data_IF_066070785133
#
_entry.id   IF_066070785133
#
_cell.length_a   1.000
_cell.length_b   1.000
_cell.length_c   1.000
_cell.angle_alpha   90.00
_cell.angle_beta   90.00
_cell.angle_gamma   90.00
#
_symmetry.space_group_name_H-M   'P 1'
#
loop_
_entity.id
_entity.type
_entity.pdbx_description
1 polymer ?
#
# COMPACT_ATOMS: atom_id res chain seq x y z
N UNK A 1 -15.41 -12.53 -5.68
CA UNK A 1 -15.15 -11.94 -6.58
C UNK A 1 -13.65 -11.77 -7.19
N UNK A 2 -13.91 -11.72 -8.21
CA UNK A 2 -12.74 -11.61 -9.20
C UNK A 2 -11.65 -10.35 -9.65
N UNK A 3 -10.55 -10.08 -9.05
CA UNK A 3 -9.63 -8.99 -9.58
C UNK A 3 -8.85 -9.40 -10.66
N UNK A 4 -9.33 -9.03 -11.87
CA UNK A 4 -8.41 -9.22 -13.20
C UNK A 4 -7.98 -7.65 -12.84
N UNK A 5 -7.90 -6.79 -13.04
CA UNK A 5 -7.10 -5.24 -12.40
C UNK A 5 -7.87 -4.72 -11.38
N UNK A 6 -6.68 -3.68 -11.17
CA UNK A 6 -6.69 -2.92 -10.26
C UNK A 6 -7.39 -1.68 -10.33
N UNK A 7 -8.68 -1.39 -9.69
CA UNK A 7 -9.60 -0.77 -9.74
C UNK A 7 -9.64 0.89 -10.14
N UNK A 8 -9.89 1.52 -11.33
CA UNK A 8 -9.83 2.68 -11.45
C UNK A 8 -9.37 3.61 -10.58
N UNK A 9 -10.01 3.88 -9.75
CA UNK A 9 -9.92 4.92 -8.58
C UNK A 9 -8.67 4.59 -7.91
N UNK A 10 -7.97 3.21 -7.69
CA UNK A 10 -7.33 2.91 -6.82
C UNK A 10 -6.11 3.19 -7.79
N UNK A 11 -5.96 2.85 -8.99
CA UNK A 11 -4.61 3.35 -10.13
C UNK A 11 -4.43 4.60 -10.36
N UNK A 12 -5.45 5.63 -10.20
CA UNK A 12 -5.99 6.79 -10.09
C UNK A 12 -4.90 7.46 -9.00
N UNK A 13 -5.00 6.67 -7.42
CA UNK A 13 -4.79 7.69 -6.61
C UNK A 13 -2.80 6.35 -6.48
N UNK A 14 -2.54 5.83 -7.22
CA UNK A 14 -1.28 5.35 -7.05
C UNK A 14 -0.62 6.28 -7.98
N UNK A 15 -1.24 6.35 -8.96
CA UNK A 15 -0.62 7.60 -10.20
C UNK A 15 -0.28 8.90 -9.45
N UNK A 16 -1.08 9.09 -8.74
CA UNK A 16 -1.18 10.66 -8.02
C UNK A 16 -0.06 10.49 -7.09
N UNK A 17 0.23 9.63 -6.14
CA UNK A 17 1.32 9.71 -4.95
C UNK A 17 2.31 9.41 -5.59
N UNK A 18 2.87 8.86 -7.06
CA UNK A 18 3.82 8.76 -7.44
C UNK A 18 4.56 9.46 -8.33
N UNK A 19 3.45 11.01 -8.52
CA UNK A 19 3.65 11.96 -9.44
C UNK A 19 4.01 12.93 -7.94
N UNK A 20 3.58 12.57 -7.01
CA UNK A 20 3.89 13.59 -5.96
C UNK A 20 5.51 13.44 -5.56
N UNK A 21 5.94 11.65 -5.55
CA UNK A 21 7.00 11.46 -5.32
C UNK A 21 8.36 11.99 -6.45
N UNK A 22 7.93 11.54 -8.06
CA UNK A 22 8.57 12.74 -8.83
C UNK A 22 8.82 14.04 -8.88
N UNK A 23 8.48 14.57 -8.05
CA UNK A 23 8.29 16.13 -8.25
C UNK A 23 9.18 16.19 -6.95
N UNK A 24 9.09 15.58 -5.68
CA UNK A 24 9.78 15.88 -4.39
C UNK A 24 11.23 15.20 -4.75
N UNK A 25 10.82 14.10 -4.96
CA UNK A 25 12.07 12.96 -5.19
C UNK A 25 12.38 12.22 -6.18
N UNK A 26 12.85 12.44 -7.67
CA UNK A 26 12.62 11.95 -8.60
C UNK A 26 13.46 10.43 -8.60
N UNK A 27 14.62 10.54 -7.64
CA UNK A 27 15.26 8.89 -8.16
C UNK A 27 14.15 7.90 -7.12
N UNK A 28 13.51 8.24 -6.43
CA UNK A 28 12.20 7.14 -5.40
C UNK A 28 10.99 6.95 -6.35
N UNK A 29 10.76 7.48 -7.34
CA UNK A 29 10.20 7.03 -8.50
C UNK A 29 9.61 5.89 -8.70
N UNK A 30 8.02 5.41 -8.59
CA UNK A 30 7.82 3.52 -9.02
C UNK A 30 8.03 3.54 -10.44
N UNK A 31 8.42 1.97 -10.94
CA UNK A 31 8.73 1.77 -11.91
C UNK A 31 6.89 1.65 -12.13
N UNK A 32 6.54 1.40 -13.43
CA UNK A 32 5.10 0.98 -13.78
C UNK A 32 4.69 -0.84 -12.90
N UNK A 33 5.81 -1.89 -12.97
CA UNK A 33 5.62 -2.75 -12.41
C UNK A 33 5.30 -2.45 -10.69
N UNK A 34 5.86 -1.69 -10.42
CA UNK A 34 5.77 -1.13 -8.73
C UNK A 34 4.29 -0.57 -8.71
N UNK A 35 3.96 -0.15 -9.41
CA UNK A 35 2.41 0.84 -9.40
C UNK A 35 1.75 0.09 -9.67
N UNK A 36 1.98 -0.73 -10.47
CA UNK A 36 0.57 -2.10 -10.82
C UNK A 36 0.40 -3.31 -9.82
N UNK A 37 1.74 -3.71 -9.30
CA UNK A 37 1.55 -4.49 -8.01
C UNK A 37 0.60 -3.22 -6.69
N UNK A 38 1.64 -2.04 -6.45
CA UNK A 38 1.18 -1.79 -5.75
C UNK A 38 -0.91 -1.46 -5.40
N UNK A 39 -1.19 -0.67 -6.53
CA UNK A 39 -2.38 -0.64 -6.98
C UNK A 39 -3.47 -2.20 -6.81
N UNK A 40 -2.73 -3.36 -7.82
CA UNK A 40 -3.34 -5.01 -6.89
C UNK A 40 -3.72 -5.04 -5.82
N UNK A 41 -2.69 -4.92 -4.90
CA UNK A 41 -2.56 -4.60 -3.48
C UNK A 41 -3.69 -4.09 -2.94
N UNK A 42 -3.73 -2.76 -3.17
CA UNK A 42 -4.53 -2.43 -2.74
C UNK A 42 -6.62 -2.84 -2.92
N UNK A 43 -6.73 -2.92 -3.94
CA UNK A 43 -7.64 -3.12 -4.74
C UNK A 43 -8.34 -4.54 -3.51
N UNK A 44 -6.93 -5.50 -3.65
CA UNK A 44 -7.31 -6.67 -3.06
C UNK A 44 -7.46 -6.28 -1.59
N UNK A 45 -6.66 -5.41 -1.02
CA UNK A 45 -7.55 -5.05 0.46
C UNK A 45 -8.77 -5.20 0.71
N UNK A 46 -9.39 -4.01 -0.48
CA UNK A 46 -10.97 -3.45 -0.44
C UNK A 46 -11.84 -4.89 -0.87
N UNK A 47 -10.98 -4.99 -1.72
CA UNK A 47 -12.16 -6.28 -1.83
C UNK A 47 -12.40 -7.75 -1.25
N UNK A 48 -11.50 -8.13 -0.56
CA UNK A 48 -11.17 -8.89 0.28
C UNK A 48 -11.22 -8.66 1.44
N UNK A 49 -11.14 -8.26 2.47
CA UNK A 49 -11.43 -7.16 3.73
C UNK A 49 -10.11 -7.92 4.36
N UNK A 50 -9.09 -8.30 3.83
CA UNK A 50 -8.07 -8.68 4.55
C UNK A 50 -6.17 -9.27 4.09
N UNK A 51 -5.62 -8.49 5.12
CA UNK A 51 -4.15 -8.70 4.11
C UNK A 51 -3.30 -10.08 4.53
N UNK A 52 -3.66 -10.84 3.43
CA UNK A 52 -2.97 -12.10 3.04
C UNK A 52 -2.83 -12.28 1.71
N UNK A 53 -1.91 -12.72 1.52
CA UNK A 53 -1.50 -13.24 0.22
C UNK A 53 -2.22 -14.38 -0.52
N UNK A 54 -2.30 -15.32 0.19
CA UNK A 54 -2.86 -16.43 -0.43
C UNK A 54 -4.38 -15.80 -1.33
N UNK A 55 -4.88 -14.90 -0.34
CA UNK A 55 -6.44 -14.44 -0.33
C UNK A 55 -6.20 -14.00 -1.63
N UNK A 56 -5.36 -13.08 -1.88
CA UNK A 56 -5.14 -12.06 -2.68
C UNK A 56 -4.48 -12.88 -4.43
N UNK A 57 -4.19 -14.04 -4.33
CA UNK A 57 -3.57 -14.73 -5.31
C UNK A 57 -4.96 -15.43 -5.53
N UNK A 58 -5.68 -15.96 -4.60
CA UNK A 58 -7.03 -16.74 -5.37
C UNK A 58 -8.07 -15.45 -6.04
N UNK A 59 -7.76 -14.46 -5.32
CA UNK A 59 -8.75 -13.34 -5.71
C UNK A 59 -8.66 -12.95 -7.21
N UNK A 60 -7.48 -13.56 -7.72
CA UNK A 60 -6.88 -12.65 -9.17
C UNK A 60 -6.81 -13.43 -9.80
N UNK A 61 -7.56 -15.01 -9.50
CA UNK A 61 -7.37 -16.41 -10.34
C UNK A 61 -6.37 -16.03 -11.48
N UNK A 62 -5.37 -16.67 -10.84
CA UNK A 62 -4.13 -16.70 -11.59
C UNK A 62 -3.28 -16.02 -12.01
N UNK A 63 -3.97 -14.77 -12.05
CA UNK A 63 -3.14 -13.21 -12.66
C UNK A 63 -1.62 -12.87 -11.70
N UNK A 64 -1.71 -13.28 -11.01
CA UNK A 64 -0.61 -12.93 -9.29
C UNK A 64 -0.48 -14.43 -8.71
N UNK A 65 0.69 -14.83 -8.59
CA UNK A 65 0.98 -16.04 -7.87
C UNK A 65 1.39 -15.52 -6.09
N UNK A 66 0.97 -16.15 -5.19
CA UNK A 66 1.09 -15.67 -3.89
C UNK A 66 3.13 -15.50 -3.85
N UNK A 67 4.18 -16.18 -3.93
CA UNK A 67 4.86 -16.10 -4.56
C UNK A 67 5.45 -15.16 -4.83
N UNK A 68 5.15 -14.59 -5.85
CA UNK A 68 5.48 -13.19 -6.81
C UNK A 68 4.80 -11.87 -5.90
N UNK A 69 3.90 -12.43 -5.14
CA UNK A 69 3.04 -11.29 -4.43
C UNK A 69 4.16 -10.76 -3.20
N UNK A 70 4.25 -11.53 -2.23
CA UNK A 70 5.52 -12.00 -1.26
C UNK A 70 6.54 -11.68 -2.03
N UNK A 71 6.89 -11.68 -3.19
CA UNK A 71 8.49 -11.63 -3.66
C UNK A 71 8.60 -9.71 -3.94
N UNK A 72 7.69 -9.56 -4.36
CA UNK A 72 7.89 -7.87 -4.76
C UNK A 72 7.62 -6.81 -3.41
N UNK A 73 6.39 -7.73 -2.07
CA UNK A 73 6.68 -7.18 -1.12
C UNK A 73 8.31 -7.14 -0.25
N UNK A 74 8.57 -7.88 -0.95
CA UNK A 74 10.12 -7.88 0.18
C UNK A 74 11.86 -7.65 -0.81
N UNK A 75 11.17 -7.63 -1.70
CA UNK A 75 12.67 -7.50 -3.11
C UNK A 75 12.03 -6.27 -3.89
N UNK A 76 11.13 -5.86 -4.21
CA UNK A 76 11.18 -4.79 -5.17
C UNK A 76 11.69 -3.13 -4.88
N UNK A 77 12.14 -3.28 -3.48
CA UNK A 77 12.95 -1.71 -3.42
C UNK A 77 11.59 -0.64 -3.23
N UNK A 78 10.51 -0.93 -2.79
CA UNK A 78 9.18 0.16 -2.56
C UNK A 78 9.60 1.25 -2.17
N UNK A 79 9.68 2.44 -2.43
CA UNK A 79 9.78 3.63 -1.43
C UNK A 79 8.78 3.85 -0.26
N UNK A 80 9.15 3.00 0.57
CA UNK A 80 7.66 3.15 1.96
C UNK A 80 7.55 4.65 2.45
N UNK A 81 8.51 4.66 2.52
CA UNK A 81 8.72 6.13 3.52
C UNK A 81 8.26 7.09 2.76
N UNK A 82 8.74 7.18 1.02
CA UNK A 82 8.56 8.07 0.48
C UNK A 82 6.88 8.09 -0.27
N UNK A 83 6.39 6.98 0.00
CA UNK A 83 4.55 6.80 -0.64
C UNK A 83 4.03 7.37 1.10
N UNK A 84 4.53 6.85 2.09
CA UNK A 84 3.68 7.52 3.01
C UNK A 84 3.89 9.33 3.13
N UNK A 85 4.50 9.84 3.04
CA UNK A 85 4.86 11.46 2.87
C UNK A 85 4.22 11.65 1.78
N UNK A 86 4.45 11.16 0.56
CA UNK A 86 3.63 11.32 -0.62
C UNK A 86 1.95 11.37 -0.48
N UNK A 87 1.53 10.00 0.19
CA UNK A 87 -0.03 9.91 0.33
C UNK A 87 -0.80 10.98 1.51
N UNK A 88 -0.18 11.56 2.36
CA UNK A 88 -0.07 12.45 3.18
C UNK A 88 -0.33 13.51 2.57
N UNK A 89 0.77 14.28 1.83
CA UNK A 89 0.36 15.33 0.50
C UNK A 89 -0.84 14.97 -0.31
N UNK A 90 -0.96 13.88 -0.91
CA UNK A 90 -2.19 13.73 -1.89
C UNK A 90 -3.23 13.80 -0.70
N UNK A 91 -3.93 13.00 0.19
CA UNK A 91 -5.32 13.24 0.94
C UNK A 91 -5.46 14.86 1.51
N UNK A 92 -4.11 15.77 1.88
CA UNK A 92 -4.45 16.36 2.22
C UNK A 92 -4.62 17.80 1.14
N UNK A 93 -4.28 17.55 -0.24
CA UNK A 93 -4.13 18.46 -1.42
C UNK A 93 -5.68 18.18 -2.21
N UNK A 94 -6.46 16.68 -1.80
CA UNK A 94 -7.32 16.24 -2.48
C UNK A 94 -8.52 17.34 -1.65
N UNK A 95 -8.42 16.99 0.03
CA UNK A 95 -9.38 18.03 0.72
C UNK A 95 -9.23 19.37 1.35
N UNK A 96 -8.30 20.01 0.55
CA UNK A 96 -7.89 21.06 0.39
C UNK A 96 -7.48 21.55 2.16
N UNK A 97 -6.77 21.04 2.69
CA UNK A 97 -5.98 20.88 3.81
C UNK A 97 -4.93 21.70 3.81
N UNK A 98 -4.43 22.72 4.71
CA UNK A 98 -3.55 23.23 5.01
C UNK A 98 -2.68 23.46 6.36
N UNK A 99 -3.71 22.85 7.38
CA UNK A 99 -3.31 22.71 8.74
C UNK A 99 -4.37 21.99 9.26
N UNK A 100 -3.86 21.31 10.07
CA UNK A 100 -4.97 20.66 11.30
C UNK A 100 -4.11 19.73 12.54
N UNK A 101 -4.77 19.40 13.32
CA UNK A 101 -4.16 18.69 14.12
C UNK A 101 -4.26 17.17 13.78
N UNK A 102 -3.02 16.38 13.64
CA UNK A 102 -2.74 14.89 14.11
C UNK A 102 -2.59 14.37 15.75
N UNK A 103 -3.85 13.50 15.00
CA UNK A 103 -3.98 12.29 16.09
C UNK A 103 -3.71 11.14 16.02
N UNK A 104 -2.61 10.64 16.69
CA UNK A 104 -1.59 9.11 16.71
C UNK A 104 -2.74 8.65 18.03
N UNK A 105 -3.44 6.98 17.58
CA UNK A 105 -4.19 6.91 18.20
C UNK A 105 -3.15 5.41 18.64
N UNK A 106 -2.28 4.89 19.45
CA UNK A 106 -1.50 3.72 19.82
C UNK A 106 -2.55 2.66 20.03
N UNK A 107 -2.96 1.94 19.14
CA UNK A 107 -3.91 0.48 19.87
C UNK A 107 -2.72 -0.87 20.15
N UNK A 108 -2.94 -0.92 21.27
CA UNK A 108 -2.13 -2.01 21.57
C UNK A 108 -3.00 -3.03 21.36
N UNK A 109 -2.70 -4.27 20.07
CA UNK A 109 -3.16 -4.81 19.75
C UNK A 109 -2.81 -6.85 19.79
N UNK A 110 -2.38 -7.21 20.70
CA UNK A 110 -1.55 -8.62 21.47
C UNK A 110 -2.42 -9.47 20.12
N UNK A 111 -1.31 -9.59 19.65
CA UNK A 111 -1.69 -11.33 18.59
C UNK A 111 -1.39 -12.46 19.13
N UNK A 112 -0.06 -12.21 19.84
CA UNK A 112 0.07 -13.83 20.51
C UNK A 112 1.01 -13.14 21.99
N UNK A 113 1.10 -14.25 22.66
CA UNK A 113 2.02 -13.77 23.87
C UNK A 113 3.61 -13.54 23.39
N UNK A 114 4.16 -14.32 22.02
CA UNK A 114 5.48 -13.57 21.76
C UNK A 114 5.38 -11.95 21.13
N UNK A 115 4.57 -11.71 20.31
CA UNK A 115 4.18 -10.48 19.93
C UNK A 115 4.24 -9.59 21.18
N UNK A 116 3.41 -10.14 22.37
CA UNK A 116 3.44 -8.95 23.07
C UNK A 116 5.00 -9.11 23.87
N UNK A 117 5.83 -10.21 23.86
CA UNK A 117 7.19 -10.18 24.89
C UNK A 117 7.95 -9.24 23.77
N UNK A 118 7.65 -8.94 22.57
CA UNK A 118 8.90 -8.00 21.35
C UNK A 118 8.39 -6.60 21.84
N UNK A 119 7.15 -6.31 21.87
CA UNK A 119 6.84 -5.26 22.41
C UNK A 119 7.37 -4.41 23.46
N UNK A 120 7.42 -5.14 24.67
CA UNK A 120 8.14 -4.57 25.63
C UNK A 120 10.07 -4.53 25.33
N UNK A 121 10.51 -5.21 24.67
CA UNK A 121 11.86 -5.33 24.74
C UNK A 121 12.27 -4.34 23.67
#
# INVERSE_FOLDING_TARGET
MVIGKPAPFVSAFVDAVDAAIRTHQPRHAMSVTQRTWLAFCITAVLVTNSICWARFARASLGSYAMAALSWMFRHSKIPWEHLLVASVRVLLRHHGLTSGSLVVDDTDNPRSKSAQALAYL
#
